data_IF_311561512720
#
_entry.id   IF_311561512720
#
_cell.length_a   1.000
_cell.length_b   1.000
_cell.length_c   1.000
_cell.angle_alpha   90.00
_cell.angle_beta   90.00
_cell.angle_gamma   90.00
#
_symmetry.space_group_name_H-M   'P 1'
#
loop_
_entity.id
_entity.type
_entity.pdbx_description
1 polymer ?
#
# COMPACT_ATOMS: atom_id res chain seq x y z
N UNK A 1 9.03 -7.13 19.97
CA UNK A 1 9.40 -6.18 18.65
C UNK A 1 7.55 -5.28 18.43
N UNK A 2 8.08 -3.88 18.20
CA UNK A 2 7.00 -3.36 18.32
C UNK A 2 6.57 -2.87 16.93
N UNK A 3 5.53 -2.35 16.19
CA UNK A 3 5.08 -2.22 14.94
C UNK A 3 5.08 -0.58 15.87
N UNK A 4 5.60 0.60 14.97
CA UNK A 4 5.99 1.89 15.13
C UNK A 4 5.60 2.84 13.57
N UNK A 5 4.20 3.51 13.10
CA UNK A 5 4.05 4.25 12.29
C UNK A 5 3.32 5.40 12.72
N UNK A 6 3.39 6.70 11.65
CA UNK A 6 3.08 7.70 11.91
C UNK A 6 1.73 7.95 11.45
N UNK A 7 0.93 8.37 12.06
CA UNK A 7 -0.71 8.87 11.53
C UNK A 7 -1.07 10.28 12.63
N UNK A 8 -1.63 11.28 11.60
CA UNK A 8 -1.95 12.27 12.16
C UNK A 8 -0.94 13.26 13.46
N UNK A 9 0.37 13.22 12.59
CA UNK A 9 1.00 14.21 13.39
C UNK A 9 1.50 13.66 14.41
N UNK A 10 1.37 12.23 14.57
CA UNK A 10 1.87 11.48 15.93
C UNK A 10 2.46 10.31 15.31
N UNK A 11 3.70 10.00 16.41
CA UNK A 11 3.94 8.14 16.62
C UNK A 11 3.32 7.37 17.46
N UNK A 12 2.73 6.10 16.62
CA UNK A 12 1.83 5.28 16.92
C UNK A 12 2.98 3.95 17.38
N UNK A 13 3.23 3.82 18.68
CA UNK A 13 3.80 2.60 18.93
C UNK A 13 2.99 1.20 19.23
N UNK A 14 2.87 0.18 18.60
CA UNK A 14 1.92 -1.06 19.16
C UNK A 14 2.95 -2.03 19.36
N UNK A 15 2.11 -2.80 20.36
CA UNK A 15 2.92 -4.60 20.95
C UNK A 15 2.35 -5.28 19.68
N UNK A 16 3.39 -5.95 18.97
CA UNK A 16 3.38 -7.13 18.43
C UNK A 16 2.43 -8.16 18.42
N UNK A 17 1.45 -7.91 19.67
CA UNK A 17 0.41 -9.05 19.83
C UNK A 17 -1.10 -8.50 18.81
N UNK A 18 -0.74 -6.67 18.68
CA UNK A 18 -1.54 -6.85 17.84
C UNK A 18 -1.41 -6.53 16.27
N UNK A 19 -0.41 -7.06 15.92
CA UNK A 19 0.35 -7.48 14.45
C UNK A 19 -0.83 -8.24 13.25
N UNK A 20 -1.80 -8.90 14.02
CA UNK A 20 -2.91 -9.37 12.93
C UNK A 20 -4.18 -8.41 12.83
N UNK A 21 -4.45 -7.77 13.76
CA UNK A 21 -5.07 -6.58 13.99
C UNK A 21 -5.22 -5.82 12.69
N UNK A 22 -6.58 -5.43 12.15
CA UNK A 22 -6.53 -4.73 11.01
C UNK A 22 -6.51 -3.26 10.97
N UNK A 23 -5.91 -2.47 10.42
CA UNK A 23 -5.57 -1.17 10.48
C UNK A 23 -6.94 -0.04 10.47
N UNK A 24 -8.47 -0.42 9.93
CA UNK A 24 -9.37 0.20 9.92
C UNK A 24 -9.85 -0.15 11.34
N UNK A 25 -9.67 -1.24 11.77
CA UNK A 25 -10.02 -1.49 13.49
C UNK A 25 -9.42 -0.02 14.06
N UNK A 26 -7.90 -0.25 14.14
CA UNK A 26 -7.15 0.57 14.70
C UNK A 26 -7.79 2.10 14.56
N UNK A 27 -7.67 2.33 13.20
CA UNK A 27 -8.10 3.75 13.19
C UNK A 27 -9.63 4.08 13.49
N UNK A 28 -10.40 2.94 13.73
CA UNK A 28 -11.40 3.91 13.71
C UNK A 28 -12.06 3.38 15.40
N UNK A 29 -11.33 2.26 16.02
CA UNK A 29 -11.48 2.22 17.17
C UNK A 29 -11.11 2.61 18.28
N UNK A 30 -9.49 2.97 18.19
CA UNK A 30 -8.36 3.56 18.76
C UNK A 30 -8.27 5.34 18.53
N UNK A 31 -7.42 5.08 17.33
CA UNK A 31 -7.55 6.44 17.09
C UNK A 31 -8.18 7.10 16.70
N UNK A 32 -9.45 7.03 16.65
CA UNK A 32 -11.08 7.39 16.40
C UNK A 32 -11.03 8.83 15.23
N UNK A 33 -10.54 7.93 14.72
CA UNK A 33 -10.49 8.53 12.85
C UNK A 33 -11.82 7.46 12.17
N UNK A 34 -13.04 8.63 12.45
CA UNK A 34 -14.47 8.21 11.60
C UNK A 34 -14.00 8.73 9.76
N UNK A 35 -13.46 9.00 9.86
CA UNK A 35 -13.38 9.62 7.86
C UNK A 35 -13.04 8.14 7.22
N UNK A 36 -12.46 6.82 8.05
CA UNK A 36 -12.36 5.88 7.09
C UNK A 36 -13.70 5.01 7.11
N UNK A 37 -14.04 4.39 6.36
CA UNK A 37 -15.72 4.11 6.55
C UNK A 37 -15.11 2.43 6.67
N UNK A 38 -16.22 2.11 6.93
CA UNK A 38 -16.31 0.35 6.29
C UNK A 38 -17.32 -0.11 5.78
N UNK A 39 -17.18 -0.59 4.65
CA UNK A 39 -18.43 -0.57 3.72
C UNK A 39 -18.89 -2.50 3.65
N UNK A 40 -17.44 -3.01 3.14
CA UNK A 40 -17.86 -4.56 2.59
C UNK A 40 -16.71 -5.39 3.38
N UNK A 41 -15.52 -4.68 4.14
CA UNK A 41 -14.79 -5.19 5.17
C UNK A 41 -13.92 -6.55 3.95
N UNK A 42 -13.76 -6.31 2.86
CA UNK A 42 -13.59 -7.43 2.30
C UNK A 42 -12.28 -7.08 0.94
N UNK A 43 -12.17 -5.60 1.14
CA UNK A 43 -11.02 -4.58 -0.05
C UNK A 43 -11.85 -4.54 -1.18
N UNK A 44 -12.77 -4.31 -1.78
CA UNK A 44 -13.40 -4.34 -2.90
C UNK A 44 -14.01 -2.69 -2.88
N UNK A 45 -14.93 -2.46 -2.25
CA UNK A 45 -15.29 -1.24 -2.22
C UNK A 45 -14.67 -0.19 -1.95
N UNK A 46 -13.37 -0.06 -1.60
CA UNK A 46 -12.75 1.42 -1.32
C UNK A 46 -12.89 2.26 -0.46
N UNK A 47 -13.94 2.06 0.28
CA UNK A 47 -14.37 2.95 1.12
C UNK A 47 -13.15 3.23 3.04
N UNK A 48 -12.70 2.07 2.79
CA UNK A 48 -11.67 2.38 3.63
C UNK A 48 -10.48 2.52 3.62
N UNK A 49 -10.09 2.97 1.77
CA UNK A 49 -9.12 3.53 1.67
C UNK A 49 -7.90 4.54 1.89
N UNK A 50 -6.97 4.15 2.45
CA UNK A 50 -6.06 5.26 3.08
C UNK A 50 -4.95 5.12 1.74
N UNK A 51 -4.16 6.19 2.12
CA UNK A 51 -2.88 6.62 1.90
C UNK A 51 -1.58 5.81 2.69
N UNK A 52 -1.10 5.52 2.70
CA UNK A 52 0.47 4.56 3.02
C UNK A 52 1.27 5.23 2.41
N UNK A 53 3.12 5.61 2.93
CA UNK A 53 3.77 6.09 2.24
C UNK A 53 5.08 5.77 3.21
N UNK A 54 5.58 5.40 2.34
CA UNK A 54 7.91 4.58 3.03
C UNK A 54 8.58 5.09 2.17
N UNK A 55 9.62 4.98 3.14
CA UNK A 55 11.30 5.38 2.82
C UNK A 55 11.15 4.26 1.64
N UNK A 56 12.10 4.54 0.41
CA UNK A 56 12.36 3.70 -0.41
C UNK A 56 13.71 4.16 -0.68
N UNK A 57 14.79 3.13 -0.35
CA UNK A 57 16.31 3.29 -0.49
C UNK A 57 16.73 3.34 -1.80
N UNK A 58 15.74 2.72 -3.25
CA UNK A 58 15.92 3.13 -4.51
C UNK A 58 15.43 3.86 -5.34
N UNK A 59 14.03 4.39 -4.86
CA UNK A 59 13.49 4.90 -5.49
C UNK A 59 12.76 6.72 -4.68
N UNK A 60 13.23 6.91 -3.17
CA UNK A 60 12.84 7.48 -2.55
C UNK A 60 11.70 7.67 -2.07
N UNK A 61 10.48 7.61 -2.38
CA UNK A 61 9.14 7.35 -1.99
C UNK A 61 8.56 5.84 -2.47
N UNK A 62 7.83 5.14 -1.76
CA UNK A 62 7.34 4.24 -2.12
C UNK A 62 5.56 4.69 -1.27
N UNK A 63 4.66 5.11 -2.33
CA UNK A 63 3.64 5.67 -2.49
C UNK A 63 2.17 4.82 -2.70
N UNK A 64 1.57 4.20 -1.84
CA UNK A 64 0.70 3.50 -1.77
C UNK A 64 -0.93 3.55 -1.82
N UNK A 65 -1.84 3.71 -1.91
CA UNK A 65 -2.92 3.40 -1.63
C UNK A 65 -3.62 2.11 -1.68
N UNK A 66 -3.94 1.96 -0.41
CA UNK A 66 -4.34 0.32 0.47
C UNK A 66 -6.02 0.13 0.83
N UNK A 67 -6.15 -0.94 0.97
CA UNK A 67 -7.34 -1.34 1.19
C UNK A 67 -7.51 -1.19 3.15
N UNK A 68 -7.79 -0.18 4.33
CA UNK A 68 -7.14 -0.71 5.57
C UNK A 68 -8.23 -1.44 6.37
N UNK A 69 -9.30 -2.30 5.48
CA UNK A 69 -10.24 -3.40 6.20
C UNK A 69 -9.53 -4.71 6.09
N UNK A 70 -8.12 -4.92 5.06
CA UNK A 70 -7.84 -5.58 5.07
C UNK A 70 -6.15 -5.64 5.14
N UNK A 71 -5.65 -4.81 5.48
CA UNK A 71 -4.31 -4.78 6.20
C UNK A 71 -4.27 -4.59 7.58
N UNK A 72 -3.33 -5.80 7.51
CA UNK A 72 -3.06 -6.05 8.94
C UNK A 72 -1.87 -5.09 9.56
N UNK A 73 -1.40 -4.35 10.93
CA UNK A 73 -0.97 -3.54 11.41
C UNK A 73 0.82 -4.10 11.43
N UNK A 74 1.23 -4.79 11.40
CA UNK A 74 2.54 -5.85 10.72
C UNK A 74 2.92 -4.96 9.94
N UNK A 75 1.64 -4.86 8.51
CA UNK A 75 2.38 -4.02 7.40
C UNK A 75 2.67 -2.74 7.53
N UNK A 76 2.43 -1.97 8.62
CA UNK A 76 2.66 -0.30 8.79
C UNK A 76 3.54 -0.21 8.97
N UNK A 77 4.70 -1.06 9.52
CA UNK A 77 5.70 -0.97 10.23
C UNK A 77 6.78 0.31 9.64
N UNK A 78 7.13 1.23 10.08
CA UNK A 78 8.22 2.08 9.27
C UNK A 78 7.09 3.24 8.52
N UNK A 79 5.70 3.26 8.23
CA UNK A 79 5.02 3.52 7.13
C UNK A 79 4.80 5.08 8.14
N UNK A 80 4.11 5.66 6.76
CA UNK A 80 2.94 7.22 7.24
C UNK A 80 1.82 6.51 6.83
N UNK A 81 1.33 6.73 7.54
CA UNK A 81 -0.59 6.63 7.00
C UNK A 81 -1.38 7.53 6.96
N UNK A 82 -2.45 8.35 5.88
CA UNK A 82 -2.65 9.03 5.81
C UNK A 82 -4.26 9.10 5.68
N UNK A 83 -4.89 9.26 6.12
CA UNK A 83 -6.90 9.30 5.98
C UNK A 83 -6.99 11.00 5.49
N UNK A 84 -8.35 11.04 4.69
CA UNK A 84 -8.79 11.84 4.32
C UNK A 84 -9.27 13.05 5.30
N UNK A 85 -9.51 13.09 6.69
CA UNK A 85 -9.59 14.13 7.40
C UNK A 85 -7.80 14.57 8.31
N UNK A 86 -6.60 13.95 7.24
CA UNK A 86 -5.84 14.78 7.41
C UNK A 86 -5.24 15.67 6.33
N UNK A 87 -5.90 15.63 5.30
CA UNK A 87 -6.10 17.03 4.33
C UNK A 87 -6.67 18.41 4.74
N UNK A 88 -6.05 19.28 4.59
CA UNK A 88 -6.33 21.01 4.82
C UNK A 88 -7.51 20.82 3.88
N UNK A 89 -8.33 22.00 3.92
CA UNK A 89 -9.87 22.17 2.91
C UNK A 89 -8.72 22.64 1.85
N UNK A 90 -7.77 23.29 1.49
CA UNK A 90 -7.23 24.26 0.44
C UNK A 90 -6.22 23.17 -0.17
N UNK A 91 -6.01 21.83 -0.07
CA UNK A 91 -5.49 20.76 -0.28
C UNK A 91 -6.07 20.32 -2.24
N UNK A 92 -5.13 20.53 -2.91
CA UNK A 92 -5.76 20.44 -4.97
C UNK A 92 -6.98 19.14 -4.63
N UNK A 93 -6.58 17.99 -4.03
CA UNK A 93 -7.70 17.46 -4.29
C UNK A 93 -9.14 17.63 -3.40
N UNK A 94 -8.71 18.21 -2.40
CA UNK A 94 -10.40 18.58 -1.72
C UNK A 94 -10.93 19.43 -2.45
N UNK A 95 -10.08 20.59 -3.01
CA UNK A 95 -10.22 21.57 -3.67
C UNK A 95 -11.75 21.16 -5.26
N UNK A 96 -11.12 20.09 -5.89
CA UNK A 96 -11.29 19.68 -7.03
C UNK A 96 -12.56 18.86 -6.80
N UNK A 97 -12.57 18.01 -5.63
CA UNK A 97 -13.54 17.35 -5.09
C UNK A 97 -15.00 18.11 -4.69
N UNK A 98 -14.61 19.17 -4.16
CA UNK A 98 -15.71 20.28 -3.35
C UNK A 98 -16.30 20.88 -4.95
N UNK A 99 -15.48 21.75 -5.66
CA UNK A 99 -15.71 22.36 -7.14
C UNK A 99 -16.55 21.39 -8.28
N UNK A 100 -16.19 20.40 -8.43
CA UNK A 100 -17.26 19.57 -9.17
C UNK A 100 -18.09 18.65 -8.73
N UNK A 101 -18.85 19.27 -7.21
CA UNK A 101 -20.06 18.58 -6.89
C UNK A 101 -19.89 16.68 -6.48
N UNK A 102 -18.54 16.22 -6.28
CA UNK A 102 -18.21 14.85 -6.66
C UNK A 102 -18.59 14.36 -5.33
N UNK A 103 -19.46 14.75 -4.33
CA UNK A 103 -19.60 14.07 -3.08
C UNK A 103 -21.77 13.68 -3.33
N UNK A 104 -22.08 13.10 -2.56
CA UNK A 104 -23.59 13.26 -2.20
C UNK A 104 -23.99 12.05 -0.74
N UNK A 105 -24.20 11.60 -0.77
CA UNK A 105 -24.10 11.29 0.53
C UNK A 105 -22.99 10.92 1.32
N UNK A 106 -21.92 10.95 0.74
CA UNK A 106 -20.50 11.39 1.32
C UNK A 106 -19.95 9.64 1.80
N UNK A 107 -20.62 9.16 2.08
CA UNK A 107 -19.95 7.64 2.69
C UNK A 107 -18.67 7.00 1.98
N UNK A 108 -18.37 7.44 0.36
CA UNK A 108 -17.60 6.81 -0.69
C UNK A 108 -16.26 7.88 -0.59
N UNK A 109 -16.64 9.52 -0.14
CA UNK A 109 -15.89 9.92 -0.69
C UNK A 109 -14.54 9.94 0.11
N UNK A 110 -14.51 10.10 1.30
CA UNK A 110 -13.06 9.62 1.70
C UNK A 110 -12.41 8.92 0.88
N UNK A 111 -12.73 7.71 0.98
CA UNK A 111 -11.90 6.81 -0.06
C UNK A 111 -11.71 6.83 -1.21
N UNK A 112 -11.99 7.69 -2.73
CA UNK A 112 -11.93 8.66 -3.42
C UNK A 112 -10.81 10.11 -3.34
N UNK A 113 -11.11 10.54 -2.06
CA UNK A 113 -10.03 11.69 -1.75
C UNK A 113 -8.82 10.90 -1.55
N UNK A 114 -8.68 10.02 -1.10
CA UNK A 114 -7.43 8.75 -0.76
C UNK A 114 -6.92 8.40 -1.61
N UNK A 115 -7.64 7.92 -3.07
CA UNK A 115 -7.12 7.66 -4.54
C UNK A 115 -6.53 8.86 -5.20
N UNK A 116 -7.54 9.57 -5.23
CA UNK A 116 -6.77 11.17 -5.58
C UNK A 116 -5.87 11.53 -5.23
N UNK A 117 -5.25 11.31 -3.54
CA UNK A 117 -4.31 11.73 -2.88
C UNK A 117 -3.40 10.85 -3.09
N UNK A 118 -3.41 9.68 -3.37
CA UNK A 118 -1.97 8.60 -3.70
C UNK A 118 -1.88 8.59 -4.79
N UNK A 119 -2.24 9.56 -6.30
CA UNK A 119 -1.98 9.59 -7.29
C UNK A 119 -1.67 11.47 -7.40
N UNK A 120 -1.79 12.36 -6.74
CA UNK A 120 -1.34 13.13 -6.26
C UNK A 120 0.10 13.44 -6.12
N UNK A 121 0.56 12.43 -4.74
CA UNK A 121 1.38 11.89 -4.12
C UNK A 121 2.71 11.53 -4.78
N UNK A 122 2.25 10.73 -5.72
CA UNK A 122 3.17 9.90 -7.17
C UNK A 122 3.56 10.78 -8.09
N UNK A 123 2.70 12.06 -8.72
CA UNK A 123 2.69 12.78 -9.30
C UNK A 123 3.73 13.81 -9.23
N UNK A 124 3.68 14.54 -7.95
CA UNK A 124 4.73 15.44 -7.53
C UNK A 124 5.81 14.84 -6.82
N UNK A 125 5.86 13.59 -6.77
CA UNK A 125 7.32 12.53 -6.60
C UNK A 125 7.90 12.46 -7.94
N UNK A 126 7.08 12.10 -8.83
CA UNK A 126 7.34 11.69 -10.17
C UNK A 126 8.12 13.44 -10.74
N UNK A 127 7.59 14.87 -10.32
CA UNK A 127 7.64 15.83 -11.28
C UNK A 127 6.60 15.42 -12.82
N UNK A 128 5.77 15.21 -12.72
CA UNK A 128 4.57 14.68 -13.39
C UNK A 128 3.27 15.46 -13.45
N UNK A 129 2.39 15.43 -14.46
CA UNK A 129 0.23 15.50 -14.07
C UNK A 129 -0.33 14.65 -13.20
N UNK A 130 -0.39 14.82 -12.68
CA UNK A 130 -1.53 13.70 -11.90
C UNK A 130 -2.22 13.33 -12.44
N UNK A 131 -3.21 13.76 -13.43
CA UNK A 131 -3.85 12.43 -14.08
C UNK A 131 -4.56 13.05 -15.43
N UNK A 132 -3.85 12.39 -16.54
CA UNK A 132 -3.77 13.19 -17.90
C UNK A 132 -5.38 13.29 -18.83
N UNK A 133 -5.86 12.08 -18.93
CA UNK A 133 -6.66 12.06 -18.91
C UNK A 133 -8.04 10.82 -18.40
N UNK A 134 -8.74 10.69 -18.77
CA UNK A 134 -9.77 10.06 -18.25
C UNK A 134 -9.85 8.51 -17.99
N UNK A 135 -8.93 7.55 -18.88
CA UNK A 135 -8.42 6.36 -18.68
C UNK A 135 -7.23 6.56 -17.93
N UNK A 136 -6.45 7.41 -17.25
CA UNK A 136 -5.90 7.32 -16.21
C UNK A 136 -6.36 7.58 -15.05
N UNK A 137 -7.76 8.65 -14.78
CA UNK A 137 -8.82 8.49 -13.71
C UNK A 137 -9.45 7.62 -13.38
N UNK A 138 -10.04 6.42 -14.41
CA UNK A 138 -10.76 5.15 -14.06
C UNK A 138 -9.82 4.51 -13.60
N UNK A 139 -8.75 3.97 -13.91
CA UNK A 139 -7.36 3.35 -13.20
C UNK A 139 -7.15 3.98 -11.96
N UNK A 140 -7.09 5.07 -11.38
CA UNK A 140 -6.80 5.49 -10.13
C UNK A 140 -8.38 5.22 -9.09
N UNK A 141 -9.80 4.84 -9.89
CA UNK A 141 -10.76 4.85 -9.16
C UNK A 141 -10.89 3.72 -9.52
N UNK A 142 -10.41 2.87 -9.61
CA UNK A 142 -10.14 1.39 -10.16
C UNK A 142 -10.26 0.62 -8.51
N UNK A 143 -10.87 0.10 -7.74
CA UNK A 143 -11.40 -0.16 -6.63
C UNK A 143 -12.09 1.04 -5.77
N UNK A 144 -12.65 1.91 -6.44
CA UNK A 144 -13.84 2.87 -5.46
C UNK A 144 -14.71 2.67 -6.48
N UNK A 145 -16.14 1.82 -4.98
CA UNK A 145 -17.33 1.86 -5.29
C UNK A 145 -18.40 3.46 -4.70
N UNK A 146 -19.21 3.76 -5.57
CA UNK A 146 -20.02 5.09 -5.36
C UNK A 146 -21.36 4.73 -6.11
N UNK A 147 -22.65 4.71 -5.19
CA UNK A 147 -23.69 4.48 -5.94
C UNK A 147 -24.55 5.62 -6.72
N UNK A 148 -24.34 6.80 -5.95
CA UNK A 148 -25.01 8.09 -6.07
C UNK A 148 -24.66 8.77 -7.05
N UNK A 149 -23.27 8.94 -7.30
CA UNK A 149 -22.59 10.37 -7.91
C UNK A 149 -22.59 10.27 -10.06
N UNK A 150 -23.04 8.93 -10.10
CA UNK A 150 -22.87 7.90 -11.65
C UNK A 150 -21.19 8.17 -12.10
N UNK A 151 -20.37 8.24 -11.22
CA UNK A 151 -18.59 8.38 -11.50
C UNK A 151 -18.54 9.80 -12.01
N UNK A 152 -19.65 10.75 -12.77
CA UNK A 152 -19.02 11.77 -14.12
C UNK A 152 -18.06 13.00 -12.91
N UNK A 153 -19.00 13.38 -11.97
CA UNK A 153 -18.17 14.47 -11.48
C UNK A 153 -17.31 13.74 -10.46
N UNK A 154 -16.96 12.82 -9.83
CA UNK A 154 -15.41 12.40 -9.41
C UNK A 154 -14.86 12.12 -10.55
N UNK A 155 -14.77 11.96 -11.69
CA UNK A 155 -14.04 11.90 -13.26
C UNK A 155 -13.81 13.38 -13.23
N UNK A 156 -14.37 14.25 -13.24
CA UNK A 156 -14.15 15.53 -13.50
C UNK A 156 -13.34 15.99 -12.50
N UNK A 157 -13.59 15.92 -10.98
CA UNK A 157 -12.84 16.09 -10.00
C UNK A 157 -11.07 15.93 -10.23
N UNK A 158 -11.07 14.36 -10.98
CA UNK A 158 -10.29 13.95 -11.30
C UNK A 158 -9.46 14.97 -11.87
N UNK A 159 -9.88 15.21 -12.97
CA UNK A 159 -9.13 15.76 -14.42
C UNK A 159 -9.20 17.10 -14.37
N UNK A 160 -9.47 17.95 -13.24
CA UNK A 160 -9.30 19.10 -12.75
C UNK A 160 -8.69 19.57 -11.45
N UNK A 161 -8.30 18.21 -10.91
CA UNK A 161 -7.49 18.36 -9.90
C UNK A 161 -5.74 19.36 -9.83
N UNK A 162 -5.10 19.31 -10.61
CA UNK A 162 -4.16 19.54 -11.20
C UNK A 162 -4.42 21.47 -11.06
N UNK A 163 -5.37 21.51 -11.36
CA UNK A 163 -5.72 23.41 -11.61
C UNK A 163 -5.90 24.13 -10.24
N UNK A 164 -6.05 23.35 -9.05
CA UNK A 164 -5.95 23.53 -7.71
C UNK A 164 -4.80 23.63 -7.39
N UNK A 165 -3.47 22.95 -8.35
CA UNK A 165 -1.92 22.48 -7.13
C UNK A 165 -1.31 24.22 -7.51
N UNK A 166 -1.59 24.52 -6.51
CA UNK A 166 -0.05 26.27 -6.48
C UNK A 166 1.52 25.72 -6.60
N UNK A 167 1.81 26.38 -7.38
CA UNK A 167 3.68 26.31 -7.66
C UNK A 167 4.62 26.40 -6.66
N UNK A 168 3.99 27.36 -6.06
CA UNK A 168 4.47 27.57 -4.44
C UNK A 168 4.65 26.71 -3.21
N UNK A 169 3.07 25.80 -3.01
CA UNK A 169 3.56 25.59 -2.03
C UNK A 169 3.99 23.84 -2.00
N UNK A 170 4.86 23.60 -1.00
CA UNK A 170 5.23 22.38 -1.19
C UNK A 170 4.86 21.29 -0.49
N UNK A 171 4.05 20.26 -1.04
CA UNK A 171 3.02 19.44 -0.64
C UNK A 171 3.55 18.11 -0.30
N UNK A 172 4.85 17.87 -0.83
CA UNK A 172 5.69 16.72 0.04
C UNK A 172 6.52 17.60 0.73
N UNK A 173 6.40 18.32 1.45
CA UNK A 173 6.63 18.92 3.13
C UNK A 173 6.48 17.87 4.62
N UNK A 174 4.88 17.60 4.51
CA UNK A 174 4.47 16.99 5.26
C UNK A 174 4.78 15.37 5.51
N UNK A 175 5.02 14.97 4.05
CA UNK A 175 5.35 13.64 3.76
C UNK A 175 7.11 13.65 4.17
N UNK A 176 8.36 14.65 4.20
CA UNK A 176 9.33 14.03 4.89
C UNK A 176 9.54 14.63 5.94
N UNK A 177 8.32 15.59 6.67
CA UNK A 177 8.31 15.81 7.60
C UNK A 177 7.87 14.68 8.81
N UNK A 178 6.86 13.64 8.60
CA UNK A 178 6.44 12.80 8.55
C UNK A 178 7.52 11.46 8.76
N UNK A 179 8.47 10.98 8.27
CA UNK A 179 9.35 10.44 7.72
C UNK A 179 10.47 10.83 8.95
N UNK A 180 10.97 12.23 8.84
CA UNK A 180 12.24 12.32 9.84
C UNK A 180 11.85 12.41 11.40
N UNK A 181 10.18 12.45 11.31
CA UNK A 181 9.86 12.35 12.92
C UNK A 181 9.77 10.89 13.29
N UNK A 182 9.54 9.63 12.39
CA UNK A 182 9.74 8.74 12.59
C UNK A 182 11.13 8.08 12.76
N UNK A 183 12.07 8.45 11.67
CA UNK A 183 13.43 7.84 12.09
C UNK A 183 13.78 8.23 12.81
N UNK A 184 13.96 9.43 13.61
CA UNK A 184 14.11 9.89 14.77
C UNK A 184 13.58 9.06 16.23
N UNK A 185 12.72 8.76 15.92
CA UNK A 185 12.05 8.26 17.02
C UNK A 185 12.36 6.61 17.28
N UNK A 186 12.51 6.15 15.85
CA UNK A 186 13.07 4.44 15.63
C UNK A 186 14.06 4.55 16.14
N UNK A 187 15.15 5.49 15.95
CA UNK A 187 16.53 5.81 16.06
C UNK A 187 16.50 5.71 17.68
N UNK A 188 16.16 6.84 18.50
CA UNK A 188 15.65 6.99 19.49
C UNK A 188 15.61 5.57 20.84
N UNK A 189 14.48 4.64 19.90
CA UNK A 189 13.93 3.75 20.79
C UNK A 189 15.23 2.31 20.49
N UNK A 190 15.94 2.37 19.78
CA UNK A 190 16.97 1.62 19.11
C UNK A 190 17.71 1.24 20.79
N UNK A 191 17.56 0.50 21.42
CA UNK A 191 18.07 -0.71 22.18
C UNK A 191 19.45 -1.33 20.98
N UNK A 192 21.04 -0.66 21.43
CA UNK A 192 22.11 -0.82 21.60
C UNK A 192 22.26 -2.46 20.39
N UNK A 193 21.48 -3.45 21.36
CA UNK A 193 21.37 -4.82 21.02
C UNK A 193 20.23 -4.66 19.63
N UNK A 194 19.61 -3.92 19.61
CA UNK A 194 18.57 -4.49 18.32
C UNK A 194 19.58 -3.68 16.75
N UNK A 195 20.75 -3.46 17.24
CA UNK A 195 21.77 -3.11 15.74
C UNK A 195 21.89 -4.73 15.00
N UNK A 196 22.23 -5.23 16.01
CA UNK A 196 21.96 -6.40 14.97
C UNK A 196 21.77 -7.06 14.09
N UNK A 197 20.61 -6.57 13.43
CA UNK A 197 19.63 -6.53 12.55
C UNK A 197 20.25 -5.55 10.83
N UNK A 198 20.89 -4.69 11.77
CA UNK A 198 21.10 -3.74 10.84
C UNK A 198 23.00 -3.99 10.99
N UNK A 199 23.69 -5.16 10.91
CA UNK A 199 25.09 -5.11 10.91
C UNK A 199 26.25 -3.63 11.86
N UNK A 200 26.47 -4.24 12.80
CA UNK A 200 27.69 -3.53 13.30
C UNK A 200 29.13 -3.77 12.62
N UNK A 201 30.02 -2.98 12.04
CA UNK A 201 31.15 -3.14 11.60
C UNK A 201 32.01 -4.43 12.39
N UNK A 202 31.73 -5.56 11.63
CA UNK A 202 32.32 -7.39 12.25
C UNK A 202 31.36 -8.13 12.45
N UNK A 203 30.22 -8.01 12.65
CA UNK A 203 29.42 -9.33 12.31
C UNK A 203 28.86 -9.73 10.92
N UNK A 204 28.89 -11.23 10.64
CA UNK A 204 28.72 -11.68 9.24
C UNK A 204 26.99 -11.03 9.09
N UNK A 205 26.57 -10.28 8.07
CA UNK A 205 25.09 -9.84 7.74
C UNK A 205 24.77 -10.99 7.67
N UNK A 206 23.61 -10.90 9.05
CA UNK A 206 22.73 -11.90 8.94
C UNK A 206 21.66 -11.76 7.80
N UNK A 207 21.55 -12.82 6.77
CA UNK A 207 20.78 -12.89 5.71
C UNK A 207 19.25 -12.78 6.24
N UNK A 208 18.63 -11.80 5.75
CA UNK A 208 17.31 -11.50 6.18
C UNK A 208 16.25 -13.21 5.61
N UNK A 209 16.63 -13.68 4.72
CA UNK A 209 15.90 -15.26 4.85
C UNK A 209 16.00 -15.97 5.61
N UNK A 210 17.53 -16.08 6.11
CA UNK A 210 17.57 -17.24 6.80
C UNK A 210 17.26 -16.85 7.63
N UNK A 211 17.35 -15.84 8.35
CA UNK A 211 16.44 -14.96 9.80
C UNK A 211 15.37 -15.65 9.84
N UNK A 212 14.34 -15.14 8.45
CA UNK A 212 13.11 -15.34 8.72
C UNK A 212 12.36 -16.50 8.55
N UNK A 213 13.75 -17.91 7.78
CA UNK A 213 13.32 -19.45 7.46
C UNK A 213 13.32 -19.75 9.20
N UNK A 214 14.48 -19.41 9.94
CA UNK A 214 14.81 -19.70 11.14
C UNK A 214 13.79 -19.53 12.41
N UNK A 215 13.04 -18.38 12.49
CA UNK A 215 12.11 -17.66 13.05
C UNK A 215 10.93 -18.65 13.17
N UNK A 216 10.44 -19.34 11.55
CA UNK A 216 9.77 -19.63 10.95
C UNK A 216 9.89 -21.14 11.21
N UNK A 217 10.88 -21.73 12.02
CA UNK A 217 11.58 -23.33 12.22
C UNK A 217 10.72 -23.28 13.55
N UNK A 218 11.16 -22.22 14.60
CA UNK A 218 10.95 -21.94 15.69
C UNK A 218 9.49 -22.04 16.42
N UNK A 219 8.69 -21.06 15.35
CA UNK A 219 7.34 -20.95 15.30
C UNK A 219 6.30 -21.60 13.88
N UNK A 220 6.47 -22.95 14.16
CA UNK A 220 5.71 -23.66 12.67
C UNK A 220 4.27 -23.33 12.58
N UNK A 221 3.47 -22.82 12.80
CA UNK A 221 2.21 -22.35 12.56
C UNK A 221 2.18 -20.22 12.89
N UNK A 222 3.43 -19.80 12.43
CA UNK A 222 3.27 -18.65 12.09
C UNK A 222 2.95 -18.94 10.79
N UNK A 223 2.26 -18.03 10.12
CA UNK A 223 2.01 -17.58 9.14
C UNK A 223 2.83 -16.48 8.19
N UNK A 224 3.34 -16.90 6.99
CA UNK A 224 4.12 -15.89 6.10
C UNK A 224 2.98 -14.80 5.70
N UNK A 225 3.35 -13.73 5.06
CA UNK A 225 2.58 -12.94 4.79
C UNK A 225 3.02 -11.36 3.82
N UNK A 226 2.87 -11.19 3.01
CA UNK A 226 3.35 -10.24 1.56
C UNK A 226 1.92 -9.02 1.70
N UNK A 227 1.68 -9.01 0.55
CA UNK A 227 0.46 -8.32 0.66
C UNK A 227 -0.61 -8.63 1.66
N UNK A 228 -0.95 -9.49 2.22
CA UNK A 228 -2.19 -9.55 3.02
C UNK A 228 -3.60 -9.78 2.34
N UNK A 229 -3.58 -9.55 1.27
CA UNK A 229 -5.05 -9.55 0.21
C UNK A 229 -6.34 -10.80 1.03
N UNK A 230 -5.45 -11.57 0.99
CA UNK A 230 -5.98 -13.05 1.33
C UNK A 230 -6.26 -13.13 2.26
N UNK A 231 -5.07 -13.29 3.41
CA UNK A 231 -4.94 -13.78 5.06
C UNK A 231 -5.75 -12.35 5.82
N UNK A 232 -5.72 -10.91 4.99
CA UNK A 232 -6.81 -10.25 5.69
C UNK A 232 -8.34 -10.42 5.35
N UNK A 233 -8.68 -11.40 4.30
CA UNK A 233 -9.90 -11.65 4.31
C UNK A 233 -10.41 -12.46 5.79
N UNK A 234 -8.95 -13.43 6.19
CA UNK A 234 -9.26 -14.10 7.36
C UNK A 234 -9.68 -13.33 8.60
N UNK A 235 -8.87 -12.34 8.31
CA UNK A 235 -9.07 -11.55 9.82
C UNK A 235 -10.40 -10.68 9.84
N UNK A 236 -10.96 -10.19 8.73
CA UNK A 236 -12.07 -9.31 8.55
C UNK A 236 -13.19 -9.99 8.86
N UNK A 237 -13.08 -11.09 7.78
CA UNK A 237 -14.34 -11.71 7.37
C UNK A 237 -14.66 -13.02 8.09
N UNK A 238 -13.67 -14.08 8.34
CA UNK A 238 -13.78 -15.37 8.79
C UNK A 238 -13.17 -15.52 10.52
N UNK A 239 -12.87 -14.03 11.17
CA UNK A 239 -12.90 -14.09 12.22
C UNK A 239 -11.53 -14.84 12.70
N UNK A 240 -10.35 -15.27 11.58
CA UNK A 240 -9.31 -16.59 11.94
C UNK A 240 -8.16 -15.86 12.17
N UNK A 241 -7.58 -16.09 13.22
CA UNK A 241 -6.23 -15.15 13.50
C UNK A 241 -5.25 -16.43 13.88
N UNK A 242 -4.20 -15.71 12.30
CA UNK A 242 -2.75 -16.77 12.35
C UNK A 242 -2.00 -16.85 14.17
N UNK A 243 -1.31 -18.09 14.28
CA UNK A 243 -0.42 -17.98 15.47
C UNK A 243 0.59 -16.94 15.47
N UNK A 244 0.43 -16.16 14.48
CA UNK A 244 2.07 -15.28 14.24
C UNK A 244 1.88 -15.11 13.03
N UNK A 245 2.50 -14.07 12.65
CA UNK A 245 3.03 -13.29 10.94
C UNK A 245 4.23 -12.98 10.89
N UNK A 246 5.17 -13.28 9.71
CA UNK A 246 6.13 -13.38 9.27
C UNK A 246 5.99 -12.35 8.37
N UNK A 247 6.42 -11.17 8.08
CA UNK A 247 6.64 -10.01 7.06
C UNK A 247 7.22 -10.27 6.11
N UNK A 248 7.13 -10.82 5.20
CA UNK A 248 8.37 -11.44 3.35
C UNK A 248 8.12 -9.64 3.02
N UNK A 249 7.62 -8.72 3.45
CA UNK A 249 7.98 -7.33 2.66
C UNK A 249 9.39 -6.82 3.24
N UNK A 250 9.73 -7.06 4.53
CA UNK A 250 10.83 -6.75 5.22
C UNK A 250 12.54 -7.56 4.59
N UNK A 251 11.96 -8.07 3.60
CA UNK A 251 13.08 -8.97 3.13
C UNK A 251 13.05 -8.19 1.62
N UNK A 252 14.48 -7.35 1.72
CA UNK A 252 14.92 -6.96 0.21
C UNK A 252 15.11 -8.01 -0.84
N UNK A 253 15.63 -9.10 -0.90
CA UNK A 253 15.68 -9.77 -1.95
C UNK A 253 14.29 -10.02 -2.68
N UNK A 254 13.31 -10.11 -1.68
CA UNK A 254 11.90 -10.42 -2.13
C UNK A 254 11.16 -9.45 -2.64
N UNK A 255 11.41 -8.10 -2.25
CA UNK A 255 10.74 -7.08 -2.64
C UNK A 255 11.55 -6.09 -3.64
N UNK A 256 12.26 -6.63 -4.87
CA UNK A 256 12.76 -6.17 -5.83
C UNK A 256 12.63 -6.68 -7.06
N UNK A 257 13.03 -6.26 -8.16
CA UNK A 257 13.17 -6.64 -9.57
C UNK A 257 14.77 -6.69 -10.07
N UNK A 258 15.04 -7.71 -11.14
CA UNK A 258 16.27 -7.74 -11.56
C UNK A 258 16.41 -7.71 -13.07
N UNK A 259 16.53 -6.91 -13.82
CA UNK A 259 16.73 -7.42 -15.46
C UNK A 259 18.19 -7.98 -15.75
N UNK A 260 18.42 -8.64 -16.21
CA UNK A 260 19.46 -9.32 -16.82
C UNK A 260 19.58 -9.81 -18.32
N UNK A 261 20.70 -10.24 -19.29
CA UNK A 261 20.91 -11.06 -20.16
C UNK A 261 19.91 -12.64 -20.01
N UNK A 262 19.67 -12.76 -18.61
CA UNK A 262 19.42 -14.36 -18.30
C UNK A 262 17.92 -14.16 -18.63
N UNK A 263 17.26 -12.76 -18.44
CA UNK A 263 15.91 -12.84 -18.34
C UNK A 263 15.41 -11.96 -16.63
N UNK A 264 14.20 -12.16 -16.51
CA UNK A 264 13.58 -11.06 -15.64
C UNK A 264 13.46 -11.86 -14.50
N UNK A 265 13.72 -11.34 -13.37
CA UNK A 265 14.16 -11.88 -11.97
C UNK A 265 12.74 -11.12 -11.11
N UNK A 266 12.01 -11.58 -10.63
CA UNK A 266 10.93 -10.90 -9.96
C UNK A 266 10.83 -11.02 -8.71
N UNK A 267 10.99 -10.50 -7.30
CA UNK A 267 10.77 -11.17 -5.82
C UNK A 267 9.57 -11.12 -5.71
N UNK A 268 8.99 -12.44 -4.31
CA UNK A 268 7.83 -12.95 -4.64
C UNK A 268 7.17 -11.74 -3.60
N UNK A 269 7.79 -11.24 -2.93
CA UNK A 269 7.14 -10.07 -2.04
C UNK A 269 6.95 -9.08 -2.70
N UNK A 270 7.19 -9.19 -3.89
CA UNK A 270 6.88 -7.45 -4.76
C UNK A 270 5.73 -7.04 -4.93
N UNK A 271 5.14 -5.82 -4.76
CA UNK A 271 3.49 -5.23 -5.52
C UNK A 271 3.20 -6.14 -6.70
N UNK A 272 1.81 -6.14 -6.95
CA UNK A 272 1.55 -6.63 -8.13
C UNK A 272 1.59 -5.30 -8.82
N UNK A 273 1.07 -4.07 -8.41
CA UNK A 273 1.06 -2.78 -9.51
C UNK A 273 2.56 -2.66 -9.86
N UNK A 274 3.72 -2.57 -9.18
CA UNK A 274 5.10 -2.26 -9.69
C UNK A 274 4.98 -3.22 -10.06
N UNK A 275 4.70 -4.64 -10.17
CA UNK A 275 5.66 -5.49 -11.30
C UNK A 275 4.56 -5.15 -12.86
N UNK A 276 3.35 -4.81 -12.82
CA UNK A 276 2.60 -4.97 -13.67
C UNK A 276 2.57 -3.32 -14.45
N UNK A 277 3.34 -2.35 -13.92
CA UNK A 277 3.98 -1.56 -14.42
C UNK A 277 5.84 -1.20 -15.32
N UNK A 278 6.20 -2.37 -14.59
CA UNK A 278 7.08 -2.95 -15.09
C UNK A 278 6.89 -3.72 -16.72
N UNK A 279 6.07 -4.58 -16.58
CA UNK A 279 5.73 -5.24 -17.48
C UNK A 279 5.47 -4.45 -18.92
N UNK A 280 4.52 -3.52 -18.40
CA UNK A 280 3.93 -2.83 -19.61
C UNK A 280 5.01 -2.02 -20.30
N UNK A 281 6.03 -2.11 -19.59
CA UNK A 281 7.80 -1.27 -20.72
C UNK A 281 7.85 -1.99 -21.77
N UNK A 282 7.51 -3.42 -21.51
CA UNK A 282 8.38 -4.28 -22.09
C UNK A 282 7.32 -4.97 -22.70
N UNK A 283 6.04 -5.09 -22.60
CA UNK A 283 4.84 -5.44 -23.21
C UNK A 283 3.62 -4.99 -22.76
N UNK A 284 3.54 -3.73 -23.92
CA UNK A 284 2.41 -2.50 -23.70
C UNK A 284 0.76 -3.49 -24.09
N UNK A 285 1.18 -4.40 -24.79
CA UNK A 285 0.29 -5.15 -25.38
C UNK A 285 -0.97 -5.84 -23.86
N UNK A 286 0.17 -6.31 -22.84
CA UNK A 286 -0.61 -6.66 -21.73
C UNK A 286 -1.63 -5.91 -21.16
N UNK A 287 -1.80 -4.58 -20.95
CA UNK A 287 -2.58 -3.50 -20.44
C UNK A 287 -4.14 -3.74 -20.56
N UNK A 288 -4.74 -4.42 -21.17
CA UNK A 288 -6.45 -4.39 -21.35
C UNK A 288 -6.02 -5.67 -20.21
N UNK A 289 -5.41 -6.37 -19.96
CA UNK A 289 -5.47 -7.98 -19.00
C UNK A 289 -4.97 -7.32 -17.93
N UNK A 290 -3.82 -6.61 -17.66
CA UNK A 290 -3.23 -6.42 -16.46
C UNK A 290 -4.39 -5.54 -15.64
N UNK A 291 -4.77 -4.54 -16.23
CA UNK A 291 -6.13 -3.27 -16.12
C UNK A 291 -6.83 -3.87 -15.59
N UNK A 292 -7.46 -5.06 -15.61
CA UNK A 292 -8.56 -6.07 -15.67
C UNK A 292 -8.45 -6.66 -14.15
N UNK A 293 -7.30 -6.97 -13.87
CA UNK A 293 -6.85 -7.70 -12.73
C UNK A 293 -6.77 -6.95 -11.48
N UNK A 294 -8.29 -6.85 -10.45
CA UNK A 294 -8.42 -6.38 -9.54
C UNK A 294 -8.47 -4.76 -9.36
N UNK A 295 -8.87 -4.08 -8.52
CA UNK A 295 -8.68 -2.64 -8.15
C UNK A 295 -7.46 -2.32 -7.85
N UNK A 296 -6.91 -1.24 -8.13
CA UNK A 296 -5.84 -0.46 -7.72
C UNK A 296 -5.59 -0.70 -6.37
N UNK A 297 -6.59 -0.52 -5.32
CA UNK A 297 -5.59 -0.91 -3.58
C UNK A 297 -5.33 -1.83 -3.59
N UNK A 298 -5.91 -3.01 -4.15
CA UNK A 298 -5.60 -4.99 -4.06
C UNK A 298 -4.50 -4.59 -4.72
N UNK A 299 -3.75 -4.30 -6.27
CA UNK A 299 -2.62 -4.53 -6.79
C UNK A 299 -1.38 -3.73 -6.19
N UNK A 300 -1.50 -2.49 -5.86
CA UNK A 300 -1.10 -1.76 -4.55
C UNK A 300 -0.30 -2.94 -3.44
N UNK A 301 -1.24 -4.01 -2.69
CA UNK A 301 -0.99 -4.24 -1.71
C UNK A 301 -0.21 -6.32 -1.88
N UNK A 302 -1.47 -6.81 -2.78
CA UNK A 302 -0.98 -8.20 -3.26
C UNK A 302 0.47 -8.16 -4.21
N UNK A 303 0.62 -9.37 -3.50
CA UNK A 303 2.10 -9.25 -4.40
C UNK A 303 2.26 -10.76 -5.13
N UNK A 304 3.49 -10.73 -6.30
CA UNK A 304 3.02 -11.79 -7.08
C UNK A 304 3.45 -13.10 -6.69
N UNK A 305 4.40 -13.59 -5.66
CA UNK A 305 4.39 -14.49 -5.13
C UNK A 305 3.07 -14.97 -3.70
N UNK A 306 2.44 -14.40 -3.48
CA UNK A 306 1.09 -13.99 -2.49
C UNK A 306 0.21 -14.91 -3.47
N UNK A 307 0.04 -14.26 -4.81
CA UNK A 307 -0.59 -14.90 -5.88
C UNK A 307 -0.76 -16.15 -6.54
N UNK A 308 -0.15 -16.69 -6.72
CA UNK A 308 0.89 -17.96 -6.99
C UNK A 308 0.55 -19.17 -5.60
N UNK A 309 1.22 -18.75 -4.57
CA UNK A 309 1.07 -19.29 -3.52
C UNK A 309 -0.45 -19.22 -2.70
N UNK A 310 -1.00 -18.56 -2.43
CA UNK A 310 -2.55 -18.99 -2.72
C UNK A 310 -3.60 -19.74 -3.80
N UNK A 311 -3.12 -20.09 -5.02
CA UNK A 311 -3.64 -20.98 -5.57
C UNK A 311 -4.91 -20.24 -5.78
N UNK A 312 -5.33 -19.15 -5.75
CA UNK A 312 -7.08 -18.98 -6.15
C UNK A 312 -7.21 -18.93 -7.00
N UNK A 313 -8.62 -19.66 -7.42
CA UNK A 313 -9.09 -20.12 -9.15
C UNK A 313 -9.73 -18.51 -10.26
N UNK A 314 -9.54 -17.28 -8.81
CA UNK A 314 -9.21 -16.09 -9.76
C UNK A 314 -8.28 -15.41 -9.95
N UNK A 315 -7.06 -16.31 -9.44
CA UNK A 315 -5.87 -15.33 -9.14
C UNK A 315 -4.93 -15.89 -10.95
N UNK A 316 -5.14 -14.43 -11.60
CA UNK A 316 -5.15 -14.39 -13.06
C UNK A 316 -3.51 -14.41 -13.50
N UNK A 317 -2.60 -14.07 -12.27
CA UNK A 317 -1.13 -14.01 -12.77
C UNK A 317 -0.47 -15.70 -12.65
N UNK A 318 -1.02 -16.91 -12.46
CA UNK A 318 -0.55 -17.87 -12.53
C UNK A 318 -0.69 -18.47 -14.13
N UNK A 319 -1.90 -18.05 -15.45
CA UNK A 319 -1.55 -18.37 -16.52
C UNK A 319 -0.65 -17.38 -17.17
N UNK A 320 -0.92 -16.24 -16.82
CA UNK A 320 0.08 -14.88 -17.18
C UNK A 320 0.97 -15.50 -17.38
N UNK A 321 1.93 -16.01 -16.14
CA UNK A 321 3.65 -16.70 -15.93
C UNK A 321 3.21 -17.91 -16.60
N UNK A 322 2.52 -19.06 -16.97
CA UNK A 322 2.71 -19.84 -17.68
C UNK A 322 2.60 -19.54 -19.06
N UNK A 323 1.85 -18.41 -19.53
CA UNK A 323 2.19 -18.27 -20.99
C UNK A 323 3.24 -17.48 -21.10
N UNK A 324 3.95 -16.74 -20.61
CA UNK A 324 5.32 -16.04 -20.80
C UNK A 324 6.58 -16.94 -19.94
N UNK A 325 6.12 -18.97 -20.02
CA UNK A 325 7.08 -19.66 -19.82
C UNK A 325 8.62 -19.20 -18.59
N UNK A 326 7.35 -18.63 -17.73
CA UNK A 326 7.99 -18.39 -16.49
C UNK A 326 8.51 -18.91 -15.55
N UNK A 327 9.62 -19.46 -14.59
CA UNK A 327 10.10 -20.09 -14.11
C UNK A 327 10.20 -19.73 -12.43
N UNK A 328 9.78 -20.69 -11.35
CA UNK A 328 10.11 -20.40 -9.72
C UNK A 328 11.40 -20.79 -9.58
N UNK A 329 12.41 -20.31 -8.92
CA UNK A 329 13.44 -20.01 -7.99
C UNK A 329 13.61 -20.18 -6.73
#
# INVERSE_FOLDING_TARGET
MTIVFWQDNKVHELDRSQSDRSLLDYLRCEAGVKSVKEGCAQGDCGACAVTVVQADPHHGLHIRVVNSCIKPLLSLDQSLVFCASDLPPEHPVVEAMLQSDASQCGFCTPGFVMSLYGAFLEARHKGVACIPDRAAALEVFSGNLCRCTGYVSLIDAALTMDTFSHSDVDWLAPIRSGLAVLDAYVKQKKDPNMISMLGAPGDLPIDPIVDTLREKAEHVDASFVAGATDLGLWLSRKHQRPNGLLDLCRIPQLTVSQHDDQGWRIGAARPLQAVFDEMLVYWPELREYLERFAGRPIRSSASLGGNLASASPIGDCIPLLWAMDARLS
#
